data_IF_522357587909
#
_entry.id   IF_522357587909
#
_cell.length_a   1.000
_cell.length_b   1.000
_cell.length_c   1.000
_cell.angle_alpha   90.00
_cell.angle_beta   90.00
_cell.angle_gamma   90.00
#
_symmetry.space_group_name_H-M   'P 1'
#
loop_
_entity.id
_entity.type
_entity.pdbx_description
1 polymer ?
#
# COMPACT_ATOMS: atom_id res chain seq x y z
N UNK A 1 -14.90 23.32 15.22
CA UNK A 1 -15.83 22.30 16.59
C UNK A 1 -15.93 23.22 17.72
N UNK A 2 -17.48 23.86 18.15
CA UNK A 2 -18.03 24.02 19.32
C UNK A 2 -18.58 23.23 20.31
N UNK A 3 -18.46 22.09 20.03
CA UNK A 3 -18.95 20.85 20.73
C UNK A 3 -17.81 20.30 21.42
N UNK A 4 -18.34 20.17 22.61
CA UNK A 4 -17.30 19.39 23.88
C UNK A 4 -16.70 17.84 23.30
N UNK A 5 -16.58 17.83 22.24
CA UNK A 5 -15.84 16.29 21.82
C UNK A 5 -14.39 16.77 21.41
N UNK A 6 -13.66 15.84 21.17
CA UNK A 6 -12.28 15.80 20.83
C UNK A 6 -11.37 15.79 19.33
N UNK A 7 -10.63 16.38 18.92
CA UNK A 7 -10.82 16.31 17.51
C UNK A 7 -10.59 14.69 17.01
N UNK A 8 -9.84 13.95 18.07
CA UNK A 8 -9.17 12.75 17.55
C UNK A 8 -10.20 11.91 16.87
N UNK A 9 -11.71 12.18 18.15
CA UNK A 9 -13.02 11.50 17.70
C UNK A 9 -13.55 11.46 16.31
N UNK A 10 -13.43 13.03 15.83
CA UNK A 10 -13.97 12.02 14.57
C UNK A 10 -13.21 12.08 13.72
N UNK A 11 -11.97 11.27 13.82
CA UNK A 11 -11.04 10.68 12.80
C UNK A 11 -11.02 9.61 13.52
N UNK A 12 -11.77 9.03 14.60
CA UNK A 12 -11.88 7.60 14.96
C UNK A 12 -10.45 7.22 15.76
N UNK A 13 -9.71 7.82 16.27
CA UNK A 13 -8.80 7.91 16.73
C UNK A 13 -9.25 7.94 18.43
N UNK A 14 -8.21 7.33 19.27
CA UNK A 14 -8.52 7.39 20.96
C UNK A 14 -7.44 8.48 21.59
N UNK A 15 -6.68 9.23 20.76
CA UNK A 15 -5.72 10.01 21.72
C UNK A 15 -5.83 11.15 20.79
N UNK A 16 -4.81 12.42 21.06
CA UNK A 16 -4.44 13.88 19.82
C UNK A 16 -3.27 13.03 19.09
N UNK A 17 -3.11 13.15 17.88
CA UNK A 17 -2.44 13.33 16.64
C UNK A 17 -0.93 13.98 17.00
N UNK A 18 0.18 13.07 17.12
CA UNK A 18 1.76 13.01 17.35
C UNK A 18 2.07 14.37 16.73
N UNK A 19 1.56 14.84 15.39
CA UNK A 19 2.13 16.06 14.98
C UNK A 19 0.63 16.68 14.43
N UNK A 20 -0.03 16.79 15.80
CA UNK A 20 -1.23 17.71 14.59
C UNK A 20 -1.16 19.22 14.31
N UNK A 21 -1.62 19.88 13.54
CA UNK A 21 -1.65 20.91 12.53
C UNK A 21 -2.61 21.89 13.24
N UNK A 22 -3.28 21.67 14.15
CA UNK A 22 -3.84 22.83 14.79
C UNK A 22 -2.31 23.54 15.64
N UNK A 23 -1.69 22.39 16.31
CA UNK A 23 -0.45 22.57 17.23
C UNK A 23 0.74 23.20 16.54
N UNK A 24 0.99 23.13 15.10
CA UNK A 24 2.02 23.48 14.67
C UNK A 24 1.48 24.48 13.70
N UNK A 25 0.44 24.91 13.26
CA UNK A 25 -0.21 26.49 12.78
C UNK A 25 0.02 27.57 14.26
N UNK A 26 -0.63 27.47 14.82
CA UNK A 26 -0.27 28.30 16.52
C UNK A 26 1.09 28.08 16.81
N UNK A 27 2.16 26.83 16.60
CA UNK A 27 3.60 27.53 17.50
C UNK A 27 4.34 27.83 16.38
N UNK A 28 4.22 27.36 14.71
CA UNK A 28 5.11 28.29 13.68
C UNK A 28 4.37 29.44 13.15
N UNK A 29 3.24 29.83 13.73
CA UNK A 29 2.26 31.34 13.42
C UNK A 29 2.46 31.44 12.10
N UNK A 30 1.72 29.98 11.32
CA UNK A 30 1.42 29.59 9.58
C UNK A 30 0.27 29.14 9.23
N UNK A 31 -0.58 28.58 8.01
CA UNK A 31 -0.83 27.79 7.53
C UNK A 31 -0.12 26.78 7.98
N UNK A 32 -1.25 25.81 8.49
CA UNK A 32 -0.53 24.57 7.71
C UNK A 32 -1.80 23.70 6.86
N UNK A 33 -1.26 22.70 6.11
CA UNK A 33 -2.09 21.83 5.56
C UNK A 33 -1.60 20.64 5.65
N UNK A 34 -3.01 19.67 5.70
CA UNK A 34 -2.69 18.19 5.93
C UNK A 34 -3.56 17.72 5.26
N UNK A 35 -3.18 15.98 4.39
CA UNK A 35 -3.93 15.18 4.12
C UNK A 35 -4.23 14.02 5.05
N UNK A 36 -5.35 13.51 5.30
CA UNK A 36 -5.95 12.80 6.12
C UNK A 36 -6.73 11.84 5.46
N UNK A 37 -6.92 10.23 5.69
CA UNK A 37 -7.69 9.23 4.94
C UNK A 37 -8.17 8.64 6.46
N UNK A 38 -9.58 8.44 6.07
CA UNK A 38 -10.60 7.24 7.03
C UNK A 38 -10.43 6.21 6.55
N UNK A 39 -11.07 4.98 7.11
CA UNK A 39 -10.71 3.67 7.11
C UNK A 39 -11.56 3.53 5.97
N UNK A 40 -12.72 4.18 5.65
CA UNK A 40 -13.38 4.01 4.33
C UNK A 40 -12.67 4.88 3.07
N UNK A 41 -11.55 5.03 2.88
CA UNK A 41 -11.06 5.45 1.88
C UNK A 41 -10.89 6.61 1.48
N UNK A 42 -11.88 8.01 2.36
CA UNK A 42 -12.07 9.08 2.10
C UNK A 42 -11.38 10.01 2.17
N UNK A 43 -10.73 11.09 1.21
CA UNK A 43 -9.70 11.61 1.50
C UNK A 43 -10.03 13.17 2.22
N UNK A 44 -9.31 13.72 2.89
CA UNK A 44 -10.16 15.05 3.65
C UNK A 44 -8.87 15.87 3.47
N UNK A 45 -8.87 16.86 3.27
CA UNK A 45 -8.11 18.20 3.30
C UNK A 45 -8.22 18.52 4.65
N UNK A 46 -7.20 19.11 5.36
CA UNK A 46 -7.28 20.20 7.08
C UNK A 46 -6.48 20.95 6.59
N UNK A 47 -7.06 22.34 6.56
CA UNK A 47 -5.86 23.38 6.81
C UNK A 47 -6.48 24.00 7.99
N UNK A 48 -5.71 24.42 9.13
CA UNK A 48 -4.87 24.89 10.08
C UNK A 48 -4.48 26.72 10.02
N UNK A 49 -5.49 27.32 10.06
CA UNK A 49 -4.75 28.57 10.35
C UNK A 49 -4.72 29.03 11.53
N UNK A 50 -3.56 29.90 11.83
CA UNK A 50 -3.43 30.50 13.06
C UNK A 50 -4.13 31.68 13.21
N UNK A 51 -4.72 32.13 14.34
CA UNK A 51 -5.34 33.18 14.41
C UNK A 51 -4.72 33.80 15.88
N UNK A 52 -4.67 35.17 16.15
CA UNK A 52 -4.59 36.02 16.91
C UNK A 52 -5.27 37.02 17.97
N UNK A 53 -6.00 36.60 18.80
CA UNK A 53 -7.18 37.71 19.12
C UNK A 53 -7.08 37.78 20.66
N UNK A 54 -7.09 38.95 20.80
CA UNK A 54 -6.62 39.35 22.48
C UNK A 54 -6.17 38.20 23.44
N UNK A 55 -5.02 38.43 22.89
CA UNK A 55 -3.49 37.54 23.37
C UNK A 55 -3.70 36.34 23.76
N UNK A 56 -4.88 35.31 23.31
CA UNK A 56 -5.03 33.93 22.96
C UNK A 56 -4.68 33.71 21.55
N UNK A 57 -4.10 32.56 21.46
CA UNK A 57 -3.78 31.95 20.40
C UNK A 57 -4.68 30.71 20.12
N UNK A 58 -5.29 30.85 18.84
CA UNK A 58 -6.30 29.93 18.13
C UNK A 58 -6.03 28.96 16.84
N UNK A 59 -5.87 27.91 16.69
CA UNK A 59 -6.62 27.54 15.49
C UNK A 59 -7.52 27.09 14.96
N UNK A 60 -7.77 27.91 13.92
CA UNK A 60 -9.23 27.58 13.11
C UNK A 60 -8.77 26.38 11.39
N UNK A 61 -9.64 25.83 11.88
CA UNK A 61 -9.90 24.30 11.07
C UNK A 61 -10.47 24.25 10.02
N UNK A 62 -10.36 24.03 8.96
CA UNK A 62 -11.24 24.07 7.77
C UNK A 62 -10.82 22.98 7.33
N UNK A 63 -12.18 22.32 7.46
CA UNK A 63 -11.75 20.41 6.88
C UNK A 63 -12.58 20.39 5.49
N UNK A 64 -12.14 19.85 4.44
CA UNK A 64 -12.49 19.41 2.82
C UNK A 64 -12.11 18.03 2.68
N UNK A 65 -13.61 17.89 2.44
CA UNK A 65 -13.46 16.39 1.69
C UNK A 65 -13.38 16.62 -0.05
N UNK A 66 -11.88 15.77 -0.33
CA UNK A 66 -11.52 15.96 -1.53
C UNK A 66 -11.72 14.79 -2.23
N UNK A 67 -11.89 13.66 -1.86
CA UNK A 67 -11.80 12.04 -2.15
C UNK A 67 -11.71 12.38 -4.15
N UNK A 68 -12.55 12.61 -4.42
CA UNK A 68 -12.91 12.83 -6.10
C UNK A 68 -12.52 14.02 -6.93
N UNK A 69 -12.27 15.49 -5.65
CA UNK A 69 -11.63 16.50 -6.17
C UNK A 69 -10.25 16.87 -6.18
N UNK A 70 -9.35 15.77 -5.64
CA UNK A 70 -8.02 16.42 -5.83
C UNK A 70 -6.98 16.19 -7.39
N UNK A 71 -6.71 17.14 -7.75
CA UNK A 71 -5.80 17.02 -8.83
C UNK A 71 -4.40 17.20 -8.62
N UNK A 72 -3.56 16.48 -9.27
CA UNK A 72 -2.09 16.67 -9.21
C UNK A 72 -1.81 17.07 -10.53
N UNK A 73 -0.96 18.52 -10.66
CA UNK A 73 -0.51 18.61 -11.91
C UNK A 73 1.11 17.81 -11.58
N UNK A 74 1.30 17.18 -12.91
CA UNK A 74 2.30 16.47 -13.09
C UNK A 74 3.25 18.01 -14.09
N UNK A 75 4.30 17.70 -13.44
CA UNK A 75 5.59 18.74 -13.52
C UNK A 75 5.83 18.47 -15.11
N UNK A 76 6.03 17.04 -15.71
CA UNK A 76 6.10 16.69 -16.97
C UNK A 76 4.77 16.30 -18.03
N UNK A 77 3.59 16.05 -17.49
CA UNK A 77 2.16 16.33 -18.77
C UNK A 77 1.99 17.81 -18.25
N UNK A 78 1.15 17.56 -19.59
CA UNK A 78 0.29 19.11 -19.61
C UNK A 78 -1.16 18.78 -18.88
N UNK A 79 -1.80 17.16 -18.17
CA UNK A 79 -2.66 16.81 -17.97
C UNK A 79 -2.41 16.98 -16.44
N UNK A 80 -3.53 17.11 -15.27
CA UNK A 80 -4.23 16.98 -13.98
C UNK A 80 -4.30 15.73 -13.59
N UNK A 81 -3.95 14.81 -12.75
CA UNK A 81 -4.12 13.80 -12.75
C UNK A 81 -4.84 13.55 -11.26
N UNK A 82 -5.67 12.83 -11.09
CA UNK A 82 -6.78 12.43 -9.95
C UNK A 82 -5.47 11.83 -8.86
N UNK A 83 -5.52 12.38 -7.89
CA UNK A 83 -4.61 11.64 -6.75
C UNK A 83 -5.23 10.27 -6.53
N UNK A 84 -6.51 10.00 -6.49
CA UNK A 84 -6.90 8.48 -6.32
C UNK A 84 -6.07 7.68 -7.66
N UNK A 85 -5.83 8.29 -8.56
CA UNK A 85 -4.88 7.78 -10.05
C UNK A 85 -3.67 7.09 -9.11
N UNK A 86 -3.28 8.27 -8.66
CA UNK A 86 -1.70 8.47 -8.28
C UNK A 86 -1.48 7.27 -7.14
N UNK A 87 -2.48 7.39 -6.48
CA UNK A 87 -2.26 6.29 -4.89
C UNK A 87 -2.46 5.03 -5.77
N UNK A 88 -3.62 4.63 -6.63
CA UNK A 88 -3.66 3.41 -6.65
C UNK A 88 -2.61 3.17 -7.80
N UNK A 89 -1.73 3.65 -8.80
CA UNK A 89 -0.75 3.36 -9.41
C UNK A 89 0.62 3.50 -8.61
N UNK A 90 0.45 4.11 -7.65
CA UNK A 90 1.89 3.84 -6.54
C UNK A 90 1.21 2.23 -5.74
N UNK A 91 0.46 2.12 -5.11
CA UNK A 91 -0.60 0.79 -4.58
C UNK A 91 -0.08 -0.31 -6.12
N UNK A 92 0.08 -0.08 -7.03
CA UNK A 92 -0.12 -1.08 -8.47
C UNK A 92 1.62 -1.40 -8.39
N UNK A 93 2.34 0.10 -8.19
CA UNK A 93 3.41 0.09 -8.24
C UNK A 93 4.57 -0.87 -7.75
N UNK A 94 3.69 -1.11 -6.15
CA UNK A 94 4.30 -2.07 -5.17
C UNK A 94 3.53 -3.49 -5.93
N UNK A 95 4.58 -3.70 -6.88
CA UNK A 95 4.41 -5.18 -6.95
C UNK A 95 5.08 -6.45 -6.41
N UNK A 96 5.83 -6.56 -5.43
CA UNK A 96 6.88 -7.56 -4.97
C UNK A 96 5.91 -7.33 -3.33
N UNK A 97 6.33 -8.11 -3.31
CA UNK A 97 6.46 -8.76 -1.21
C UNK A 97 7.66 -8.76 -0.58
N UNK A 98 7.67 -7.48 -0.01
CA UNK A 98 8.68 -6.35 0.69
C UNK A 98 9.52 -7.88 1.38
N UNK A 99 9.20 -8.69 1.57
CA UNK A 99 9.93 -9.95 2.62
C UNK A 99 10.77 -10.65 1.48
N UNK A 100 9.96 -11.58 0.49
CA UNK A 100 11.19 -12.35 -0.21
C UNK A 100 11.51 -11.62 -1.25
N UNK A 101 11.16 -10.51 -1.76
CA UNK A 101 11.38 -10.03 -3.21
C UNK A 101 10.89 -10.32 -4.40
N UNK A 102 9.76 -11.58 -4.16
CA UNK A 102 8.98 -12.11 -5.06
C UNK A 102 7.80 -10.97 -5.61
N UNK A 103 7.38 -11.57 -6.63
CA UNK A 103 5.95 -10.69 -7.03
C UNK A 103 5.13 -11.12 -5.32
N UNK A 104 4.14 -9.97 -5.50
CA UNK A 104 3.28 -10.46 -4.49
C UNK A 104 1.79 -10.61 -4.62
N UNK A 105 0.83 -11.40 -4.34
CA UNK A 105 -0.64 -11.28 -4.66
C UNK A 105 -1.28 -10.70 -5.37
N UNK A 106 -1.13 -9.25 -5.36
CA UNK A 106 -1.83 -8.13 -6.14
C UNK A 106 -0.98 -8.31 -7.52
N UNK A 107 0.11 -8.47 -7.72
CA UNK A 107 0.94 -9.01 -8.97
C UNK A 107 0.27 -10.38 -9.69
N UNK A 108 0.22 -11.15 -8.89
CA UNK A 108 -0.60 -12.07 -9.47
C UNK A 108 -2.01 -12.35 -10.28
N UNK A 109 -2.82 -11.59 -9.21
CA UNK A 109 -4.06 -11.57 -9.49
C UNK A 109 -4.38 -10.69 -10.59
N UNK A 110 -3.49 -9.27 -10.91
CA UNK A 110 -3.66 -8.76 -12.63
C UNK A 110 -2.84 -9.35 -13.44
N UNK A 111 -1.87 -9.84 -13.46
CA UNK A 111 -1.20 -10.61 -14.37
C UNK A 111 -1.90 -11.44 -15.35
N UNK A 112 -2.35 -12.56 -14.12
CA UNK A 112 -2.90 -14.08 -14.42
C UNK A 112 -3.92 -13.97 -15.33
N UNK A 113 -5.00 -12.35 -15.15
CA UNK A 113 -6.00 -12.09 -15.90
C UNK A 113 -5.55 -12.01 -17.10
N UNK A 114 -4.26 -11.29 -17.38
CA UNK A 114 -3.78 -10.88 -18.52
C UNK A 114 -3.03 -11.89 -19.57
N UNK A 115 -2.44 -12.88 -19.00
CA UNK A 115 -2.18 -14.25 -19.49
C UNK A 115 -2.74 -14.88 -19.66
N UNK A 116 -4.08 -15.01 -19.14
CA UNK A 116 -4.80 -16.05 -19.34
C UNK A 116 -5.81 -15.81 -20.67
N UNK A 117 -5.84 -14.51 -20.43
CA UNK A 117 -6.78 -13.60 -21.71
C UNK A 117 -5.86 -13.30 -23.23
N UNK A 118 -4.68 -13.65 -23.08
CA UNK A 118 -3.93 -13.31 -24.21
C UNK A 118 -3.30 -14.77 -24.53
N UNK A 119 -3.67 -15.90 -23.74
CA UNK A 119 -3.34 -17.01 -24.23
C UNK A 119 -3.43 -17.46 -25.70
N UNK A 120 -2.67 -18.73 -25.98
CA UNK A 120 -2.79 -19.23 -27.44
C UNK A 120 -2.29 -20.69 -27.25
N UNK A 121 -3.10 -21.83 -27.95
CA UNK A 121 -2.93 -23.01 -27.94
C UNK A 121 -1.26 -23.50 -27.97
N UNK A 122 -0.51 -22.42 -28.81
CA UNK A 122 0.81 -22.37 -29.06
C UNK A 122 1.66 -22.04 -28.29
N UNK A 123 1.33 -21.32 -27.35
CA UNK A 123 2.34 -20.95 -26.28
C UNK A 123 1.71 -21.37 -24.71
N UNK A 124 1.89 -22.23 -24.53
CA UNK A 124 0.90 -23.23 -23.60
C UNK A 124 1.60 -22.75 -21.58
N UNK A 125 0.31 -22.29 -21.05
CA UNK A 125 0.77 -21.58 -19.62
C UNK A 125 0.82 -22.69 -18.36
N UNK A 126 1.45 -23.19 -17.73
CA UNK A 126 1.94 -23.91 -16.54
C UNK A 126 1.84 -23.19 -15.32
N UNK A 127 0.91 -23.68 -14.40
CA UNK A 127 1.07 -22.59 -13.55
C UNK A 127 0.44 -23.98 -11.79
N UNK A 128 1.41 -23.76 -11.04
CA UNK A 128 1.60 -24.84 -10.04
C UNK A 128 1.72 -23.51 -8.51
N UNK A 129 0.53 -24.19 -7.70
CA UNK A 129 0.31 -23.65 -6.51
C UNK A 129 1.18 -24.11 -5.05
N UNK A 130 1.94 -23.78 -4.21
CA UNK A 130 3.02 -24.28 -3.52
C UNK A 130 2.49 -23.96 -2.19
N UNK A 131 2.49 -25.03 -1.21
CA UNK A 131 2.91 -24.58 0.29
C UNK A 131 3.98 -25.09 0.92
N UNK A 132 4.29 -24.51 2.20
CA UNK A 132 5.39 -24.95 2.66
C UNK A 132 4.83 -26.35 3.81
N UNK A 133 5.27 -27.57 3.50
CA UNK A 133 4.58 -28.89 4.89
C UNK A 133 4.89 -28.49 6.08
N UNK A 134 4.25 -28.40 6.74
CA UNK A 134 4.11 -28.27 8.12
C UNK A 134 5.43 -27.01 8.73
N UNK A 135 5.44 -25.84 8.06
CA UNK A 135 5.78 -25.07 8.22
C UNK A 135 5.98 -23.99 9.65
N UNK A 136 4.40 -24.35 10.07
CA UNK A 136 4.07 -23.98 11.62
C UNK A 136 5.00 -25.00 12.52
N UNK A 137 5.53 -26.33 12.24
CA UNK A 137 6.12 -27.44 13.19
C UNK A 137 7.45 -26.56 12.98
N UNK A 138 8.25 -26.50 12.13
CA UNK A 138 9.42 -25.63 11.75
C UNK A 138 9.35 -24.36 12.62
N UNK A 139 8.50 -23.52 12.77
CA UNK A 139 8.49 -22.48 13.55
C UNK A 139 8.62 -22.83 14.74
N UNK A 140 7.42 -23.53 15.18
CA UNK A 140 7.56 -24.10 17.10
C UNK A 140 8.58 -24.47 17.27
N UNK A 141 8.96 -25.58 16.49
CA UNK A 141 10.58 -26.04 16.76
C UNK A 141 11.98 -25.58 16.94
N UNK A 142 12.24 -24.70 15.94
CA UNK A 142 13.58 -24.00 15.72
C UNK A 142 13.19 -22.32 15.81
N UNK A 143 12.23 -21.80 15.91
CA UNK A 143 11.63 -20.19 15.79
C UNK A 143 11.62 -19.26 14.48
N UNK A 144 10.93 -18.46 14.48
CA UNK A 144 10.47 -17.61 13.40
C UNK A 144 11.56 -17.73 12.64
N UNK A 145 12.80 -16.95 13.18
CA UNK A 145 14.16 -16.65 12.10
C UNK A 145 14.29 -18.00 11.74
N UNK A 146 14.37 -19.17 11.88
CA UNK A 146 14.23 -20.42 11.00
C UNK A 146 13.43 -20.89 9.63
N UNK A 147 12.48 -20.25 10.46
CA UNK A 147 11.18 -20.75 9.31
C UNK A 147 11.50 -19.49 8.22
N UNK A 148 12.02 -18.54 8.60
CA UNK A 148 12.11 -17.09 8.14
C UNK A 148 13.29 -17.45 6.89
N UNK A 149 14.48 -18.33 7.34
CA UNK A 149 15.33 -18.45 6.43
C UNK A 149 14.97 -19.81 5.13
N UNK A 150 13.85 -20.53 5.53
CA UNK A 150 13.24 -21.49 4.53
C UNK A 150 12.29 -20.80 3.61
N UNK A 151 11.76 -19.84 3.94
CA UNK A 151 10.78 -18.72 3.01
C UNK A 151 12.17 -18.24 2.62
N UNK A 152 13.09 -17.61 2.54
CA UNK A 152 13.82 -17.06 1.78
C UNK A 152 14.72 -17.83 0.89
N UNK A 153 15.00 -18.90 1.05
CA UNK A 153 15.64 -20.11 0.15
C UNK A 153 14.95 -20.37 -0.68
N UNK A 154 13.69 -20.77 -0.31
CA UNK A 154 12.02 -20.96 -1.16
C UNK A 154 12.26 -19.93 -2.06
N UNK A 155 12.29 -18.94 -1.71
CA UNK A 155 11.95 -17.61 -3.01
C UNK A 155 12.68 -17.91 -4.11
N UNK A 156 13.81 -17.59 -3.56
CA UNK A 156 15.11 -17.62 -4.31
C UNK A 156 14.82 -18.78 -5.36
N UNK A 157 14.89 -20.00 -4.99
CA UNK A 157 14.83 -21.29 -5.59
C UNK A 157 13.66 -21.29 -6.95
N UNK A 158 12.49 -20.70 -6.58
CA UNK A 158 11.32 -20.49 -6.97
C UNK A 158 11.33 -19.51 -8.15
N UNK A 159 12.34 -18.12 -7.89
CA UNK A 159 12.47 -17.27 -8.46
C UNK A 159 13.28 -17.74 -9.84
N UNK A 160 14.37 -18.12 -9.34
CA UNK A 160 15.41 -18.40 -10.22
C UNK A 160 14.84 -19.47 -11.79
N UNK A 161 14.18 -20.72 -10.88
CA UNK A 161 12.83 -21.56 -11.79
C UNK A 161 12.33 -21.10 -12.62
N UNK A 162 11.48 -19.97 -11.90
CA UNK A 162 10.60 -19.11 -13.17
C UNK A 162 11.29 -18.66 -14.23
N UNK A 163 12.43 -17.93 -13.84
CA UNK A 163 12.92 -16.97 -15.11
C UNK A 163 13.81 -17.76 -15.91
N UNK A 164 14.16 -19.00 -15.22
CA UNK A 164 14.57 -19.76 -16.37
C UNK A 164 13.82 -20.63 -17.57
N UNK A 165 12.55 -20.30 -17.59
CA UNK A 165 11.26 -20.80 -18.08
C UNK A 165 10.76 -19.59 -18.43
N UNK A 166 10.72 -18.41 -18.46
CA UNK A 166 10.38 -17.26 -18.73
C UNK A 166 8.94 -17.09 -18.53
N UNK A 167 9.09 -17.75 -16.66
CA UNK A 167 8.15 -17.05 -16.12
C UNK A 167 7.80 -16.53 -15.14
N UNK A 168 7.15 -16.48 -13.84
CA UNK A 168 7.38 -15.53 -12.60
C UNK A 168 7.04 -16.22 -11.52
N UNK A 169 7.49 -16.20 -10.55
CA UNK A 169 6.98 -16.24 -9.10
C UNK A 169 6.36 -15.43 -8.14
N UNK A 170 5.30 -16.10 -7.35
CA UNK A 170 4.98 -15.42 -6.56
C UNK A 170 4.65 -15.62 -4.89
N UNK A 171 4.63 -14.28 -3.92
CA UNK A 171 4.18 -15.20 -2.71
C UNK A 171 2.52 -14.75 -2.48
N UNK A 172 1.85 -16.17 -2.15
CA UNK A 172 0.34 -15.56 -1.75
C UNK A 172 -0.11 -15.06 -0.63
N UNK A 173 0.41 -16.36 0.59
CA UNK A 173 0.53 -15.79 1.87
C UNK A 173 1.68 -16.01 2.67
N UNK A 174 1.42 -16.42 4.10
CA UNK A 174 2.71 -16.74 5.19
C UNK A 174 3.82 -17.49 4.55
N UNK A 175 3.07 -19.16 4.08
CA UNK A 175 3.84 -20.24 3.57
C UNK A 175 3.39 -20.47 2.31
N UNK A 176 2.48 -19.57 1.33
CA UNK A 176 2.11 -20.53 0.17
C UNK A 176 2.57 -19.82 -0.85
N UNK A 177 3.30 -20.32 -1.78
CA UNK A 177 3.75 -19.83 -3.55
C UNK A 177 2.93 -19.82 -4.54
N UNK A 178 3.01 -19.19 -5.69
CA UNK A 178 2.60 -19.73 -7.12
C UNK A 178 3.36 -19.23 -7.72
N UNK A 179 3.36 -20.52 -8.65
CA UNK A 179 4.57 -20.02 -10.19
C UNK A 179 3.90 -20.35 -11.61
N UNK A 180 4.19 -19.61 -12.56
CA UNK A 180 3.92 -19.79 -13.47
C UNK A 180 4.63 -19.56 -14.65
N UNK A 181 5.09 -20.98 -15.55
CA UNK A 181 5.85 -20.86 -16.64
C UNK A 181 4.82 -20.96 -17.86
N UNK A 182 6.20 -20.13 -18.78
CA UNK A 182 5.95 -19.83 -20.14
C UNK A 182 6.31 -21.03 -20.97
N UNK A 183 5.23 -21.59 -21.89
CA UNK A 183 5.72 -22.87 -22.72
C UNK A 183 6.74 -21.90 -24.06
N UNK A 184 7.78 -22.07 -24.41
CA UNK A 184 8.74 -21.90 -25.71
C UNK A 184 7.41 -22.11 -26.62
N UNK A 185 7.80 -21.26 -27.66
CA UNK A 185 7.24 -20.96 -29.25
C UNK A 185 7.58 -22.38 -30.09
#
# INVERSE_FOLDING_TARGET
MATGEHCYQVWSRNCACRNCVSRLAVDENRSIIKMETTQDHRIFLIESVPLKELGDHYALELIKEVTDNLLFADHDQKNNVMLTEIIYKMNELSTHDSYTGLYNKRFMEHELKREISDWKEERPLTIALLDIDQFKTVNDNYGHLVGDRVILALSEALKECAESHNGWACRIGGDEFLILFRGDQ
#
